data_IF_391992839708
#
_entry.id   IF_391992839708
#
_cell.length_a   1.000
_cell.length_b   1.000
_cell.length_c   1.000
_cell.angle_alpha   90.00
_cell.angle_beta   90.00
_cell.angle_gamma   90.00
#
_symmetry.space_group_name_H-M   'P 1'
#
loop_
_entity.id
_entity.type
_entity.pdbx_description
1 polymer ?
#
# COMPACT_ATOMS: atom_id res chain seq x y z
N UNK A 1 36.79 10.78 10.84
CA UNK A 1 35.85 10.89 9.90
C UNK A 1 35.30 9.78 9.74
N UNK A 2 33.94 8.94 9.86
CA UNK A 2 33.73 7.75 9.41
C UNK A 2 32.43 7.60 8.32
N UNK A 3 32.12 8.52 7.79
CA UNK A 3 31.65 8.45 6.15
C UNK A 3 32.06 9.53 5.80
N UNK A 4 31.21 9.59 4.11
CA UNK A 4 31.42 11.02 3.15
C UNK A 4 29.60 11.47 3.51
N UNK A 5 29.62 12.61 3.23
CA UNK A 5 28.38 13.45 3.14
C UNK A 5 27.75 12.67 2.19
N UNK A 6 25.89 12.93 2.16
CA UNK A 6 25.56 12.13 1.26
C UNK A 6 25.15 12.95 -0.10
N UNK A 7 25.38 12.22 -0.67
CA UNK A 7 25.43 13.16 -2.28
C UNK A 7 24.02 13.52 -2.14
N UNK A 8 23.94 14.54 -3.01
CA UNK A 8 22.43 15.30 -3.41
C UNK A 8 21.94 14.38 -5.01
N UNK A 9 20.98 13.04 -4.78
CA UNK A 9 20.47 12.86 -5.48
C UNK A 9 19.03 12.13 -5.09
N UNK A 10 18.39 12.03 -4.20
CA UNK A 10 17.36 11.50 -4.07
C UNK A 10 16.33 12.27 -3.27
N UNK A 11 16.02 13.70 -3.82
CA UNK A 11 14.83 14.30 -2.77
C UNK A 11 14.06 15.00 -4.37
N UNK A 12 13.33 13.43 -4.39
CA UNK A 12 11.54 14.09 -4.53
C UNK A 12 10.85 13.78 -3.67
N UNK A 13 10.87 14.85 -3.11
CA UNK A 13 9.97 15.16 -1.66
C UNK A 13 8.41 14.30 -1.74
N UNK A 14 8.62 13.82 -0.39
CA UNK A 14 6.91 13.39 -0.54
C UNK A 14 5.96 14.17 -0.19
N UNK A 15 5.17 14.02 -1.35
CA UNK A 15 3.63 14.71 -1.50
C UNK A 15 3.14 14.51 -0.34
N UNK A 16 3.09 15.69 0.44
CA UNK A 16 1.89 15.96 1.80
C UNK A 16 0.95 16.19 1.54
N UNK A 17 0.76 17.06 0.58
CA UNK A 17 -0.51 17.82 0.04
C UNK A 17 -0.10 17.94 -1.23
N UNK A 18 -1.37 18.84 -2.16
CA UNK A 18 -0.85 19.27 -3.72
C UNK A 18 -2.23 18.89 -4.47
N UNK A 19 -2.47 18.75 -5.96
CA UNK A 19 -3.70 18.64 -6.69
C UNK A 19 -2.61 17.26 -7.00
N UNK A 20 -3.59 16.44 -7.71
CA UNK A 20 -3.21 14.82 -8.37
C UNK A 20 -3.03 14.66 -9.48
N UNK A 21 -2.10 13.99 -9.74
CA UNK A 21 -1.80 14.04 -11.51
C UNK A 21 -2.40 12.76 -12.36
N UNK A 22 -2.94 11.63 -11.55
CA UNK A 22 -3.15 10.77 -12.15
C UNK A 22 -4.46 11.29 -12.57
N UNK A 23 -5.24 9.53 -13.35
CA UNK A 23 -6.43 9.83 -14.18
C UNK A 23 -7.35 8.57 -13.31
N UNK A 24 -8.84 8.88 -13.45
CA UNK A 24 -9.56 8.52 -12.87
C UNK A 24 -10.31 7.32 -14.65
N UNK A 25 -10.10 6.06 -13.99
CA UNK A 25 -10.15 5.40 -15.29
C UNK A 25 -11.47 4.22 -15.17
N UNK A 26 -11.98 3.38 -15.69
CA UNK A 26 -12.58 2.09 -14.99
C UNK A 26 -11.90 0.98 -16.03
N UNK A 27 -11.77 0.05 -15.55
CA UNK A 27 -10.81 -1.67 -15.71
C UNK A 27 -12.19 -2.23 -15.73
N UNK A 28 -11.69 -4.01 -15.85
CA UNK A 28 -12.40 -5.06 -15.80
C UNK A 28 -13.96 -5.10 -14.63
N UNK A 29 -15.02 -5.50 -15.27
CA UNK A 29 -16.06 -5.66 -14.76
C UNK A 29 -16.72 -4.51 -13.79
N UNK A 30 -16.32 -2.99 -14.35
CA UNK A 30 -16.88 -1.55 -14.46
C UNK A 30 -16.45 -0.93 -12.97
N UNK A 31 -15.07 -1.90 -12.84
CA UNK A 31 -14.84 -1.14 -11.48
C UNK A 31 -13.99 -0.04 -11.46
N UNK A 32 -14.24 0.99 -11.21
CA UNK A 32 -13.48 2.51 -10.94
C UNK A 32 -11.68 2.16 -10.42
N UNK A 33 -11.25 2.55 -11.54
CA UNK A 33 -9.40 2.60 -10.45
C UNK A 33 -9.28 4.32 -10.56
N UNK A 34 -7.94 4.54 -10.07
CA UNK A 34 -6.89 5.58 -10.49
C UNK A 34 -5.59 5.20 -10.76
N UNK A 35 -5.32 5.28 -12.08
CA UNK A 35 -4.19 5.13 -12.79
C UNK A 35 -3.15 6.53 -12.95
N UNK A 36 -1.80 6.79 -11.90
CA UNK A 36 -0.71 7.50 -12.14
C UNK A 36 0.27 6.68 -12.78
N UNK A 37 0.69 7.78 -14.18
CA UNK A 37 2.35 7.08 -14.79
C UNK A 37 3.23 8.09 -14.61
N UNK A 38 3.76 7.08 -14.62
CA UNK A 38 5.38 8.02 -14.49
C UNK A 38 5.93 8.77 -15.67
N UNK A 39 6.07 10.01 -15.45
CA UNK A 39 7.11 10.78 -16.54
C UNK A 39 7.81 9.99 -17.34
N UNK A 40 7.86 9.96 -19.11
CA UNK A 40 8.17 9.36 -19.98
C UNK A 40 9.91 9.14 -19.49
N UNK A 41 10.79 10.14 -18.76
CA UNK A 41 12.48 10.38 -18.50
C UNK A 41 12.67 9.27 -17.07
N UNK A 42 11.54 8.99 -16.50
CA UNK A 42 11.81 8.34 -15.26
C UNK A 42 10.81 6.85 -15.31
N UNK A 43 10.33 6.56 -16.45
CA UNK A 43 9.88 5.07 -16.42
C UNK A 43 10.74 4.08 -16.47
N UNK A 44 10.25 3.42 -15.29
CA UNK A 44 10.84 1.71 -15.42
C UNK A 44 10.12 0.89 -15.88
N UNK A 45 10.03 0.73 -17.10
CA UNK A 45 9.91 -0.10 -18.60
C UNK A 45 9.50 -1.46 -18.04
N UNK A 46 8.10 -1.67 -18.14
CA UNK A 46 7.38 -3.13 -17.54
C UNK A 46 7.12 -3.01 -16.08
N UNK A 47 7.60 -2.09 -15.19
CA UNK A 47 7.29 -2.43 -13.71
C UNK A 47 6.19 -1.42 -13.59
N UNK A 48 5.31 -1.85 -12.72
CA UNK A 48 3.97 -1.12 -12.01
C UNK A 48 3.69 -1.69 -10.52
N UNK A 49 3.07 -1.21 -9.57
CA UNK A 49 2.54 -1.28 -8.66
C UNK A 49 1.35 -1.36 -8.54
N UNK A 50 0.51 -2.70 -7.84
CA UNK A 50 -0.88 -2.38 -7.40
C UNK A 50 -1.20 -1.72 -6.25
N UNK A 51 -1.45 -0.24 -5.97
CA UNK A 51 -1.59 0.46 -4.84
C UNK A 51 -3.21 -0.86 -3.80
N UNK A 52 -3.03 -0.93 -2.62
CA UNK A 52 -4.42 -1.48 -2.47
C UNK A 52 -4.65 -0.57 -1.33
N UNK A 53 -5.74 0.44 -1.37
CA UNK A 53 -5.80 1.21 -0.32
C UNK A 53 -5.91 1.03 0.82
N UNK A 54 -6.28 1.55 1.89
CA UNK A 54 -7.24 1.61 3.11
C UNK A 54 -8.10 1.79 3.52
N UNK A 55 -9.57 1.87 4.35
CA UNK A 55 -10.74 1.83 4.29
C UNK A 55 -11.51 3.22 3.51
N UNK A 56 -10.18 3.98 3.30
CA UNK A 56 -10.98 5.26 2.49
C UNK A 56 -10.74 5.22 0.86
N UNK A 57 -10.27 3.99 0.63
CA UNK A 57 -10.29 3.28 -1.17
C UNK A 57 -9.73 4.81 -1.79
N UNK A 58 -10.30 5.14 -2.73
CA UNK A 58 -9.52 6.25 -3.56
C UNK A 58 -9.85 7.79 -3.41
N UNK A 59 -8.79 7.94 -2.18
CA UNK A 59 -8.92 9.34 -1.21
C UNK A 59 -8.11 10.30 -1.93
N UNK A 60 -8.12 11.46 -1.46
CA UNK A 60 -6.71 12.08 -2.18
C UNK A 60 -5.64 11.81 -1.64
N UNK A 61 -5.27 10.88 -0.09
CA UNK A 61 -3.97 10.74 0.67
C UNK A 61 -3.38 9.99 -0.87
N UNK A 62 -4.35 8.40 -0.73
CA UNK A 62 -4.27 7.86 -1.84
C UNK A 62 -3.84 8.39 -3.59
N UNK A 63 -4.34 9.11 -3.79
CA UNK A 63 -3.63 9.79 -5.39
C UNK A 63 -2.81 10.15 -4.91
N UNK A 64 -2.16 11.12 -4.18
CA UNK A 64 -0.97 11.40 -3.84
C UNK A 64 -0.19 10.80 -3.78
N UNK A 65 0.08 9.71 -3.08
CA UNK A 65 1.07 8.37 -2.87
C UNK A 65 1.26 7.77 -4.20
N UNK A 66 0.10 7.56 -5.10
CA UNK A 66 0.44 6.95 -6.47
C UNK A 66 0.98 7.29 -7.30
N UNK A 67 0.65 8.69 -7.21
CA UNK A 67 1.62 9.92 -7.91
C UNK A 67 2.86 10.25 -7.97
N UNK A 68 2.99 9.53 -6.24
CA UNK A 68 4.60 9.96 -5.60
C UNK A 68 5.41 8.45 -6.56
N UNK A 69 5.00 7.30 -6.26
CA UNK A 69 5.18 5.87 -7.01
C UNK A 69 5.43 6.61 -8.37
N UNK A 70 4.55 7.13 -8.78
CA UNK A 70 4.55 7.43 -10.82
C UNK A 70 5.57 8.61 -10.65
N UNK A 71 6.30 9.45 -9.69
CA UNK A 71 6.92 10.27 -9.72
C UNK A 71 8.38 9.43 -9.69
N UNK A 72 8.47 8.40 -8.86
CA UNK A 72 9.61 7.35 -9.06
C UNK A 72 9.58 6.19 -10.28
N UNK A 73 9.33 6.42 -11.14
CA UNK A 73 9.13 5.82 -11.96
C UNK A 73 8.19 4.47 -12.06
N UNK A 74 7.11 4.24 -11.37
CA UNK A 74 6.44 3.12 -11.58
C UNK A 74 4.97 3.23 -11.59
N UNK A 75 4.23 2.60 -12.77
CA UNK A 75 2.81 2.84 -13.15
C UNK A 75 2.22 2.43 -11.89
N UNK A 76 1.23 3.31 -11.62
CA UNK A 76 0.53 2.59 -10.52
C UNK A 76 -0.96 3.07 -10.10
N UNK A 77 -1.59 2.05 -9.64
CA UNK A 77 -3.07 1.61 -10.13
C UNK A 77 -3.75 0.99 -8.42
N UNK A 78 -4.39 2.03 -8.40
CA UNK A 78 -5.48 2.06 -7.26
C UNK A 78 -6.98 1.66 -7.89
N UNK A 79 -7.12 0.27 -7.66
CA UNK A 79 -8.58 -0.27 -7.38
C UNK A 79 -9.51 0.29 -6.67
N UNK A 80 -10.98 0.82 -7.16
CA UNK A 80 -11.57 0.77 -5.89
C UNK A 80 -12.51 -0.16 -5.51
N UNK A 81 -11.77 -0.79 -4.32
CA UNK A 81 -12.17 -1.83 -4.09
C UNK A 81 -13.36 -2.28 -2.85
N UNK A 82 -14.62 -0.97 -2.79
CA UNK A 82 -15.44 -1.06 -2.38
C UNK A 82 -16.56 -0.73 -3.39
N UNK A 83 -16.21 -0.30 -4.36
CA UNK A 83 -17.68 -0.36 -5.83
C UNK A 83 -17.82 1.15 -4.96
N UNK A 84 -17.42 2.50 -4.83
CA UNK A 84 -18.33 3.35 -4.46
C UNK A 84 -18.83 3.48 -2.85
N UNK A 85 -18.61 2.40 -2.33
CA UNK A 85 -18.90 2.23 -1.09
C UNK A 85 -17.56 2.70 0.23
N UNK A 86 -16.82 3.04 -0.45
CA UNK A 86 -15.67 3.50 0.72
C UNK A 86 -16.04 4.38 2.35
N UNK A 87 -15.65 4.22 3.19
CA UNK A 87 -15.45 4.95 4.32
C UNK A 87 -15.83 6.22 4.22
N UNK A 88 -17.27 6.89 4.77
CA UNK A 88 -16.95 8.32 5.72
C UNK A 88 -15.59 9.31 5.51
N UNK A 89 -15.49 10.26 5.27
CA UNK A 89 -14.27 11.38 5.83
C UNK A 89 -14.90 12.84 6.08
N UNK A 90 -14.86 12.94 7.09
CA UNK A 90 -14.61 12.34 8.44
C UNK A 90 -15.40 11.06 8.61
N UNK A 91 -14.95 9.98 9.60
CA UNK A 91 -15.41 8.96 9.98
C UNK A 91 -15.99 9.52 11.17
N UNK A 92 -17.58 9.12 11.05
CA UNK A 92 -18.59 9.05 12.34
C UNK A 92 -18.27 8.54 13.15
N UNK A 93 -18.46 9.42 14.29
CA UNK A 93 -18.25 9.01 15.89
C UNK A 93 -19.61 7.85 16.34
N UNK A 94 -18.28 6.27 17.12
CA UNK A 94 -19.51 5.25 16.66
C UNK A 94 -19.81 4.71 15.17
N UNK A 95 -19.12 4.75 14.41
CA UNK A 95 -18.74 4.39 13.02
C UNK A 95 -18.67 2.44 13.56
N UNK A 96 -19.63 1.65 12.90
CA UNK A 96 -19.43 0.51 13.16
C UNK A 96 -18.53 -0.57 12.20
N UNK A 97 -17.11 0.31 12.39
CA UNK A 97 -16.27 -0.69 11.16
C UNK A 97 -16.80 -1.70 11.04
N UNK A 98 -16.76 -2.95 11.67
CA UNK A 98 -16.98 -4.35 11.51
C UNK A 98 -17.82 -4.61 10.66
N UNK A 99 -19.09 -3.99 11.14
CA UNK A 99 -20.27 -4.18 10.33
C UNK A 99 -20.14 -3.52 8.96
N UNK A 100 -20.07 -2.53 8.74
CA UNK A 100 -19.59 -1.55 7.45
C UNK A 100 -18.87 -3.04 6.78
N UNK A 101 -17.59 -3.51 7.10
CA UNK A 101 -16.95 -4.39 6.62
C UNK A 101 -17.62 -5.78 6.45
N UNK A 102 -18.52 -6.78 7.17
CA UNK A 102 -19.53 -7.19 6.96
C UNK A 102 -20.52 -7.50 6.08
N UNK A 103 -20.83 -5.97 5.86
CA UNK A 103 -22.15 -5.90 5.19
C UNK A 103 -22.77 -4.74 4.35
N UNK A 104 -21.27 -3.79 4.07
CA UNK A 104 -21.41 -2.77 3.67
C UNK A 104 -22.37 -1.74 4.38
N UNK A 105 -22.46 -0.45 3.54
CA UNK A 105 -23.37 0.38 4.15
C UNK A 105 -25.11 0.15 3.94
N UNK A 106 -24.95 -0.42 3.13
CA UNK A 106 -26.66 -0.64 2.61
C UNK A 106 -27.09 -1.93 2.75
N UNK A 107 -26.19 -2.80 3.27
CA UNK A 107 -26.55 -4.31 3.94
C UNK A 107 -26.07 -5.06 2.41
N UNK A 108 -25.81 -4.88 1.30
CA UNK A 108 -25.67 -5.33 0.26
C UNK A 108 -24.92 -5.83 -0.26
N UNK A 109 -23.38 -4.84 0.05
CA UNK A 109 -21.81 -4.96 -0.83
C UNK A 109 -21.13 -5.18 0.31
N UNK A 110 -20.85 -6.30 0.66
CA UNK A 110 -20.20 -6.36 1.68
C UNK A 110 -18.31 -6.27 1.42
N UNK A 111 -17.56 -6.01 2.40
CA UNK A 111 -15.88 -6.03 1.91
C UNK A 111 -15.32 -6.85 2.36
N UNK A 112 -15.61 -8.32 1.75
CA UNK A 112 -15.05 -9.19 2.38
C UNK A 112 -14.05 -9.59 1.38
N UNK A 113 -12.75 -10.60 1.95
CA UNK A 113 -12.15 -11.46 0.78
C UNK A 113 -12.93 -11.98 -0.52
N UNK A 114 -13.98 -12.35 -0.67
CA UNK A 114 -14.98 -12.59 -1.86
C UNK A 114 -15.36 -11.76 -2.80
N UNK A 115 -15.12 -10.74 -2.41
CA UNK A 115 -15.77 -9.35 -3.40
C UNK A 115 -14.61 -8.84 -3.81
N UNK A 116 -13.90 -8.48 -2.80
CA UNK A 116 -12.19 -7.91 -3.15
C UNK A 116 -11.00 -8.76 -3.67
N UNK A 117 -11.15 -9.75 -3.41
CA UNK A 117 -9.74 -10.75 -4.00
C UNK A 117 -10.44 -10.77 -5.42
N UNK A 118 -11.68 -10.55 -6.46
CA UNK A 118 -11.44 -10.15 -7.62
C UNK A 118 -11.47 -8.92 -8.02
N UNK A 119 -11.54 -8.18 -7.35
CA UNK A 119 -11.48 -6.53 -7.75
C UNK A 119 -9.90 -6.42 -8.11
N UNK A 120 -9.00 -7.00 -7.14
CA UNK A 120 -7.46 -6.91 -6.86
C UNK A 120 -6.85 -7.94 -8.62
N UNK A 121 -7.44 -9.09 -8.83
CA UNK A 121 -7.26 -9.58 -9.55
C UNK A 121 -7.12 -8.92 -11.08
N UNK A 122 -8.79 -8.29 -11.33
CA UNK A 122 -8.59 -6.89 -12.30
C UNK A 122 -7.87 -6.06 -12.07
N UNK A 123 -7.38 -5.61 -11.31
CA UNK A 123 -6.41 -4.87 -11.21
C UNK A 123 -4.43 -4.98 -11.46
N UNK A 124 -4.51 -6.09 -11.16
CA UNK A 124 -3.31 -6.69 -11.88
C UNK A 124 -3.35 -7.50 -13.27
N UNK A 125 -4.29 -7.49 -13.48
CA UNK A 125 -4.44 -8.23 -15.08
C UNK A 125 -4.59 -6.90 -16.09
N UNK A 126 -5.27 -5.71 -15.41
CA UNK A 126 -5.20 -4.23 -16.03
C UNK A 126 -3.89 -3.65 -16.46
N UNK A 127 -3.21 -3.90 -15.37
CA UNK A 127 -1.44 -3.61 -15.06
C UNK A 127 -0.88 -4.28 -16.09
N UNK A 128 -1.25 -5.72 -16.22
CA UNK A 128 -0.75 -6.68 -17.16
C UNK A 128 -0.61 -6.65 -18.73
N UNK A 129 -2.26 -5.92 -19.29
CA UNK A 129 -2.61 -5.23 -20.22
C UNK A 129 -1.85 -4.37 -20.44
N UNK A 130 -1.49 -3.48 -20.04
CA UNK A 130 -0.65 -2.23 -20.01
C UNK A 130 0.67 -2.44 -20.20
N UNK A 131 1.27 -3.59 -20.62
CA UNK A 131 2.81 -4.10 -20.75
C UNK A 131 3.38 -4.07 -19.64
N UNK A 132 3.24 -4.26 -18.02
CA UNK A 132 3.61 -4.52 -16.92
C UNK A 132 3.98 -6.55 -16.78
N UNK A 133 5.08 -6.22 -16.59
CA UNK A 133 5.58 -7.76 -16.28
C UNK A 133 5.96 -7.77 -15.11
N UNK A 134 6.55 -6.93 -14.42
CA UNK A 134 6.96 -7.17 -12.80
C UNK A 134 5.88 -6.30 -12.39
N UNK A 135 5.54 -7.30 -11.51
CA UNK A 135 4.19 -5.89 -10.36
C UNK A 135 4.55 -6.17 -8.48
N UNK A 136 4.87 -4.93 -8.55
CA UNK A 136 4.42 -4.66 -6.82
C UNK A 136 3.68 -4.72 -6.20
N UNK A 137 3.11 -4.98 -4.92
CA UNK A 137 2.18 -4.87 -4.12
C UNK A 137 1.99 -3.90 -2.97
N UNK A 138 1.53 -2.63 -3.36
CA UNK A 138 1.37 -2.10 -1.64
C UNK A 138 0.75 -1.87 -1.42
N UNK A 139 -0.01 -2.13 0.29
CA UNK A 139 -0.80 -2.13 0.70
C UNK A 139 -1.01 -1.54 2.00
N UNK A 140 -2.01 -0.34 2.45
CA UNK A 140 -1.71 0.41 3.54
C UNK A 140 -3.04 -0.17 4.44
N UNK A 141 -3.33 -0.52 5.89
CA UNK A 141 -4.22 -0.57 6.49
C UNK A 141 -5.03 -1.80 6.30
N UNK A 142 -6.20 -1.69 5.85
CA UNK A 142 -6.97 -2.68 5.45
C UNK A 142 -6.06 -3.24 4.04
N UNK A 143 -5.63 -2.89 3.58
CA UNK A 143 -4.96 -3.04 1.93
C UNK A 143 -3.71 -4.22 2.19
N UNK A 144 -3.37 -4.24 3.33
CA UNK A 144 -1.72 -5.36 3.70
C UNK A 144 -2.78 -6.29 3.69
N UNK A 145 -3.94 -6.97 3.86
CA UNK A 145 -4.20 -8.21 3.99
C UNK A 145 -4.16 -8.95 2.76
N UNK A 146 -4.24 -7.51 1.41
CA UNK A 146 -4.62 -8.04 0.32
C UNK A 146 -3.31 -8.48 -0.47
N UNK A 147 -2.13 -7.26 -0.02
CA UNK A 147 -1.19 -7.46 -0.43
C UNK A 147 -0.69 -9.07 -0.45
N UNK A 148 -0.37 -9.89 0.78
CA UNK A 148 -0.14 -11.17 0.93
C UNK A 148 -1.00 -12.18 0.59
N UNK A 149 -2.03 -11.87 0.06
CA UNK A 149 -3.05 -12.98 -0.75
C UNK A 149 -2.59 -13.01 -1.90
N UNK A 150 -2.57 -11.67 -2.64
CA UNK A 150 -2.10 -12.00 -4.21
C UNK A 150 -1.27 -12.14 -4.77
N UNK A 151 0.03 -12.85 -3.83
CA UNK A 151 1.20 -12.98 -4.42
C UNK A 151 1.15 -14.46 -5.15
N UNK A 152 0.13 -15.11 -5.11
CA UNK A 152 -0.08 -16.46 -6.17
C UNK A 152 -1.08 -15.30 -7.53
N UNK A 153 -1.23 -13.84 -7.18
CA UNK A 153 -2.17 -14.09 -8.99
C UNK A 153 -1.19 -12.99 -9.41
N UNK A 154 0.15 -12.23 -8.96
CA UNK A 154 0.83 -12.05 -9.84
C UNK A 154 2.09 -10.90 -8.87
N UNK A 155 1.67 -10.42 -7.92
CA UNK A 155 2.22 -9.76 -7.10
C UNK A 155 4.05 -10.49 -6.54
N UNK A 156 4.52 -9.94 -7.40
CA UNK A 156 6.60 -10.26 -7.07
C UNK A 156 7.26 -9.74 -5.78
N UNK A 157 7.09 -8.50 -4.98
CA UNK A 157 7.21 -8.19 -4.37
C UNK A 157 6.20 -7.22 -3.80
N UNK A 158 6.07 -7.23 -1.99
CA UNK A 158 5.19 -6.31 -1.47
C UNK A 158 5.41 -5.68 -0.41
N UNK A 159 5.01 -4.32 0.05
CA UNK A 159 5.30 -3.69 0.92
C UNK A 159 3.67 -3.47 1.96
N UNK A 160 4.09 -3.73 2.79
CA UNK A 160 3.08 -3.13 4.18
C UNK A 160 3.07 -1.79 5.08
N UNK A 161 2.19 -1.25 4.91
CA UNK A 161 2.56 -0.13 6.27
C UNK A 161 1.24 0.10 7.18
N UNK A 162 1.74 -0.11 8.00
CA UNK A 162 0.43 -0.41 8.98
C UNK A 162 -0.41 -1.48 9.12
N UNK A 163 -0.32 -2.35 8.99
CA UNK A 163 -0.89 -3.52 8.77
C UNK A 163 -2.00 -3.78 9.62
N UNK A 164 -3.32 -4.35 8.96
CA UNK A 164 -4.51 -4.91 9.73
C UNK A 164 -5.06 -6.50 8.95
N UNK A 165 -5.68 -6.64 9.64
CA UNK A 165 -6.40 -8.35 9.05
C UNK A 165 -5.67 -9.40 8.47
N UNK A 166 -3.98 -8.97 8.08
CA UNK A 166 -3.52 -9.91 7.56
C UNK A 166 -3.42 -11.62 8.87
N UNK A 167 -4.11 -12.14 8.63
CA UNK A 167 -3.81 -13.81 9.00
C UNK A 167 -2.64 -14.65 8.82
N UNK A 168 -2.18 -15.45 9.80
CA UNK A 168 -0.76 -15.85 10.32
C UNK A 168 -0.27 -16.90 8.67
N UNK A 169 -1.33 -17.36 8.60
CA UNK A 169 -1.57 -18.30 7.43
C UNK A 169 -1.12 -17.75 5.79
N UNK A 170 -1.95 -16.67 5.64
CA UNK A 170 -1.77 -16.02 4.79
C UNK A 170 -0.38 -14.88 4.40
N UNK A 171 -0.10 -14.68 5.65
CA UNK A 171 1.48 -14.32 5.43
C UNK A 171 2.40 -15.57 5.18
N UNK A 172 2.34 -16.61 5.98
CA UNK A 172 3.37 -17.92 5.75
C UNK A 172 3.48 -18.27 4.16
N UNK A 173 2.25 -17.88 3.25
CA UNK A 173 1.70 -18.10 1.91
C UNK A 173 2.63 -17.10 1.11
N UNK A 174 3.33 -16.40 1.40
CA UNK A 174 3.74 -15.33 0.34
C UNK A 174 5.15 -16.19 -0.57
N UNK A 175 5.27 -15.71 -1.52
CA UNK A 175 6.20 -16.07 -2.34
C UNK A 175 7.21 -15.62 -3.19
N UNK A 176 7.01 -14.12 -2.72
CA UNK A 176 8.28 -13.26 -2.79
C UNK A 176 8.48 -12.20 -1.46
N UNK A 177 9.44 -11.27 -1.67
CA UNK A 177 10.35 -10.40 -1.09
C UNK A 177 8.90 -9.41 0.06
N UNK A 178 8.81 -9.30 1.05
CA UNK A 178 7.87 -8.26 1.91
C UNK A 178 8.72 -7.34 2.80
N UNK A 179 8.73 -6.00 2.55
CA UNK A 179 8.53 -4.87 3.15
C UNK A 179 7.51 -4.81 4.62
N UNK A 180 7.58 -3.75 5.65
CA UNK A 180 6.57 -3.98 6.57
C UNK A 180 7.03 -2.53 7.49
N UNK A 181 6.31 -1.65 6.90
CA UNK A 181 6.62 -0.46 8.09
C UNK A 181 5.39 -0.49 9.13
N UNK A 182 6.06 -0.37 10.33
CA UNK A 182 5.06 -0.40 11.63
C UNK A 182 5.06 0.47 12.35
N UNK A 183 4.15 1.08 13.22
CA UNK A 183 4.11 2.31 13.89
C UNK A 183 4.11 1.27 15.17
N UNK A 184 4.67 2.19 16.34
CA UNK A 184 5.41 1.85 17.59
C UNK A 184 3.78 1.64 18.84
N UNK A 185 2.83 2.61 18.27
CA UNK A 185 1.54 2.54 19.22
C UNK A 185 0.95 1.83 18.50
N UNK A 186 0.87 1.18 17.71
CA UNK A 186 -0.39 0.43 16.48
C UNK A 186 -0.76 -0.35 17.87
N UNK A 187 -2.83 0.11 17.94
CA UNK A 187 -3.35 -1.06 18.74
C UNK A 187 -3.47 -2.52 17.63
N UNK A 188 -3.48 -2.13 16.33
CA UNK A 188 -4.09 -3.15 15.50
C UNK A 188 -2.81 -4.11 14.87
N UNK A 189 -1.68 -3.37 15.20
CA UNK A 189 -0.22 -4.07 14.79
C UNK A 189 0.40 -3.98 15.75
N UNK A 190 0.38 -4.69 17.09
CA UNK A 190 0.99 -4.66 18.31
C UNK A 190 2.02 -5.18 18.37
N UNK A 191 3.20 -4.97 19.40
CA UNK A 191 4.54 -5.69 19.36
C UNK A 191 4.37 -7.61 19.08
N UNK A 192 3.09 -8.28 19.79
CA UNK A 192 3.21 -9.57 19.29
C UNK A 192 3.14 -9.61 18.18
N UNK A 193 2.11 -9.11 17.55
CA UNK A 193 1.97 -9.40 16.30
C UNK A 193 3.11 -8.97 15.53
N UNK A 194 3.80 -8.57 15.55
CA UNK A 194 4.54 -7.78 14.78
C UNK A 194 6.45 -8.46 15.05
N UNK A 195 5.99 -9.30 16.16
CA UNK A 195 7.19 -10.65 16.40
C UNK A 195 6.23 -12.08 15.71
N UNK A 196 5.26 -12.00 16.02
CA UNK A 196 4.76 -13.27 15.66
C UNK A 196 5.10 -13.12 13.95
N UNK A 197 4.59 -11.94 12.92
CA UNK A 197 4.62 -11.65 11.55
C UNK A 197 6.73 -11.71 11.63
N UNK A 198 7.14 -11.86 12.17
CA UNK A 198 9.14 -11.79 11.98
C UNK A 198 8.84 -13.14 11.78
N UNK A 199 8.27 -13.94 13.00
CA UNK A 199 8.80 -15.43 13.21
C UNK A 199 8.24 -16.21 12.28
N UNK A 200 7.31 -16.10 11.68
CA UNK A 200 6.62 -16.53 10.54
C UNK A 200 7.46 -16.13 8.54
N UNK A 201 7.87 -15.08 9.28
CA UNK A 201 8.36 -14.13 7.52
C UNK A 201 10.00 -14.85 7.84
N UNK A 202 10.87 -15.23 8.92
CA UNK A 202 11.93 -15.70 9.21
C UNK A 202 11.39 -17.56 8.49
N UNK A 203 10.65 -18.21 8.27
CA UNK A 203 10.37 -19.20 8.37
C UNK A 203 9.85 -19.71 6.66
N UNK A 204 9.94 -18.38 6.22
CA UNK A 204 9.70 -18.51 4.65
C UNK A 204 10.74 -18.79 3.69
N UNK A 205 11.62 -18.11 4.54
CA UNK A 205 12.92 -18.56 3.82
C UNK A 205 13.06 -17.11 2.88
N UNK A 206 12.22 -16.42 2.33
CA UNK A 206 12.59 -15.51 1.78
C UNK A 206 12.87 -14.01 1.94
N UNK A 207 13.17 -12.62 1.20
CA UNK A 207 14.10 -11.78 1.90
C UNK A 207 12.76 -10.72 2.64
N UNK A 208 13.18 -10.45 4.05
CA UNK A 208 11.93 -9.56 4.79
C UNK A 208 12.87 -8.74 5.05
N UNK A 209 11.82 -7.19 5.39
CA UNK A 209 12.32 -5.99 6.11
C UNK A 209 11.03 -5.81 6.88
N UNK A 210 11.36 -5.35 7.96
CA UNK A 210 10.61 -4.55 9.17
C UNK A 210 11.37 -3.34 9.76
N UNK A 211 10.76 -2.25 9.69
CA UNK A 211 11.10 -1.14 9.85
C UNK A 211 9.70 -0.38 11.18
N UNK A 212 10.43 -0.43 12.26
CA UNK A 212 9.48 0.20 13.63
C UNK A 212 9.80 1.56 13.37
N UNK A 213 8.38 2.46 13.33
CA UNK A 213 8.52 3.85 13.45
C UNK A 213 8.21 4.20 15.14
N UNK A 214 9.06 4.81 15.29
CA UNK A 214 8.54 5.66 16.70
C UNK A 214 7.59 6.78 16.85
N UNK A 215 7.05 6.97 17.53
CA UNK A 215 5.81 8.39 17.80
C UNK A 215 5.35 8.45 17.01
N UNK A 216 4.66 7.46 16.27
CA UNK A 216 3.49 7.32 15.19
C UNK A 216 2.67 6.00 15.77
N UNK A 217 0.93 6.64 15.09
CA UNK A 217 -0.14 5.61 15.31
C UNK A 217 -0.35 4.59 13.76
N UNK A 218 -1.27 4.14 13.98
CA UNK A 218 -1.88 3.16 13.06
C UNK A 218 -1.98 4.23 12.20
N UNK A 219 -2.05 4.18 10.74
CA UNK A 219 -2.47 5.09 9.56
C UNK A 219 -1.21 6.38 9.32
N UNK A 220 0.09 6.47 9.49
CA UNK A 220 0.70 7.31 9.90
C UNK A 220 1.54 7.45 8.18
N UNK A 221 1.58 6.67 7.64
CA UNK A 221 1.97 6.83 6.75
C UNK A 221 1.29 7.09 5.31
N UNK A 222 -0.20 7.29 5.90
CA UNK A 222 -1.31 7.75 4.70
C UNK A 222 -1.84 9.25 5.13
N UNK A 223 -1.93 9.40 6.65
CA UNK A 223 -2.40 10.56 7.27
C UNK A 223 -1.85 11.02 8.46
N UNK A 224 -0.38 10.67 8.65
CA UNK A 224 0.69 11.42 9.48
C UNK A 224 0.42 13.04 9.48
N UNK A 225 0.15 13.78 10.03
CA UNK A 225 0.76 15.36 10.43
C UNK A 225 1.91 15.98 9.81
N UNK A 226 2.08 16.30 8.78
CA UNK A 226 3.58 16.88 8.02
C UNK A 226 3.85 18.53 9.07
N UNK A 227 3.07 18.78 9.73
CA UNK A 227 3.61 19.82 10.84
C UNK A 227 3.65 19.03 11.63
N UNK A 228 3.69 17.78 12.56
CA UNK A 228 4.35 17.52 13.46
C UNK A 228 5.28 17.10 12.68
N UNK A 229 6.78 16.89 13.13
CA UNK A 229 8.31 16.99 12.82
C UNK A 229 8.42 15.17 12.73
N UNK A 230 8.04 14.26 14.14
CA UNK A 230 8.24 12.77 14.23
C UNK A 230 7.39 12.25 13.16
N UNK A 231 5.94 12.90 12.90
CA UNK A 231 5.25 12.04 12.24
C UNK A 231 5.77 11.97 10.65
N UNK A 232 5.96 13.36 10.07
CA UNK A 232 6.60 13.53 9.04
C UNK A 232 7.78 12.70 8.22
N UNK A 233 8.84 12.50 9.61
CA UNK A 233 9.86 11.92 9.26
C UNK A 233 9.45 10.58 9.08
N UNK A 234 8.45 10.01 9.85
CA UNK A 234 7.96 8.38 9.65
C UNK A 234 7.40 8.33 8.54
N UNK A 235 6.33 9.04 8.21
CA UNK A 235 5.63 9.21 6.67
C UNK A 235 6.83 9.44 5.38
N UNK A 236 7.82 10.10 5.52
CA UNK A 236 8.62 10.28 4.53
C UNK A 236 9.42 9.03 4.24
N UNK A 237 10.01 8.41 5.99
CA UNK A 237 10.85 7.60 5.47
C UNK A 237 10.11 6.03 5.42
N UNK A 238 8.87 5.72 5.84
CA UNK A 238 8.04 4.85 5.44
C UNK A 238 7.81 4.88 3.90
N UNK A 239 7.69 5.44 2.81
CA UNK A 239 7.67 6.09 1.60
C UNK A 239 9.03 5.51 0.95
N UNK A 240 10.15 6.32 1.45
CA UNK A 240 11.44 5.86 0.98
C UNK A 240 11.51 4.26 0.96
N UNK A 241 11.19 3.55 2.40
CA UNK A 241 11.33 2.08 2.40
C UNK A 241 10.70 1.48 1.28
N UNK A 242 9.70 1.76 0.68
CA UNK A 242 9.05 1.56 -0.13
C UNK A 242 9.21 1.61 -1.73
N UNK A 243 9.92 2.29 -1.68
CA UNK A 243 10.76 2.49 -3.26
C UNK A 243 11.55 2.35 -3.15
N UNK A 244 12.46 1.84 -2.13
CA UNK A 244 14.12 1.20 -2.11
C UNK A 244 13.75 0.14 -2.19
N UNK A 245 12.67 -1.15 -1.73
CA UNK A 245 12.11 -2.15 -1.75
C UNK A 245 11.67 -2.69 -3.42
N UNK A 246 10.96 -1.99 -3.72
CA UNK A 246 10.88 -2.05 -5.22
C UNK A 246 11.71 -2.08 -6.06
N UNK A 247 12.76 -0.84 -5.66
CA UNK A 247 14.14 -0.96 -6.55
C UNK A 247 14.60 -2.31 -6.91
N UNK A 248 15.08 -2.78 -5.72
CA UNK A 248 15.98 -3.56 -5.22
C UNK A 248 15.26 -5.10 -5.84
N UNK A 249 13.84 -5.64 -5.72
CA UNK A 249 13.29 -6.43 -6.03
C UNK A 249 12.57 -6.49 -7.11
N UNK A 250 12.59 -5.30 -8.14
CA UNK A 250 11.62 -5.13 -9.14
C UNK A 250 12.26 -4.75 -10.43
N UNK A 251 13.58 -4.01 -10.63
CA UNK A 251 14.64 -3.40 -11.14
C UNK A 251 15.33 -4.38 -11.80
#
# INVERSE_FOLDING_TARGET
MASNQPAKCCTIGVRHQGETTGELITIANNTQAYLATPPADKNHEGVGIVYIPDIWGISTNSQLLADQYAANGYTTLIPDLFHGDKMPEPMPKGFDIMGWITNGTDGKNPHTPSTIDPVIVDAINALKERGITKIGGVGYCFGAKYVVRHYKDGIQAGYLAHPSFVQEEELAAITGPLSIAAAQTDTIFPTDKRQKSEEILIKTGLPFQINLFSGVVHGFAVRGDPNVKVEKFAKEQAFYQAVAWFDEHLL
#
